data_IF_843096605092
#
_entry.id   IF_843096605092
#
_cell.length_a   1.000
_cell.length_b   1.000
_cell.length_c   1.000
_cell.angle_alpha   90.00
_cell.angle_beta   90.00
_cell.angle_gamma   90.00
#
_symmetry.space_group_name_H-M   'P 1'
#
loop_
_entity.id
_entity.type
_entity.pdbx_description
1 polymer ?
#
# COMPACT_ATOMS: atom_id res chain seq x y z
N UNK A 1 24.22 -26.28 22.54
CA UNK A 1 24.45 -25.00 22.93
C UNK A 1 24.61 -24.75 21.46
N UNK A 2 25.75 -25.03 20.89
CA UNK A 2 25.93 -24.71 19.46
C UNK A 2 25.11 -24.49 18.36
N UNK A 3 23.85 -25.09 18.01
CA UNK A 3 22.74 -25.13 17.16
C UNK A 3 22.24 -23.76 17.80
N UNK A 4 21.95 -23.40 18.78
CA UNK A 4 21.17 -22.56 19.29
C UNK A 4 21.84 -21.08 18.58
N UNK A 5 23.21 -21.31 18.81
CA UNK A 5 24.12 -19.79 18.44
C UNK A 5 23.82 -19.78 16.94
N UNK A 6 24.36 -21.01 16.36
CA UNK A 6 24.56 -21.18 14.43
C UNK A 6 22.79 -21.00 13.88
N UNK A 7 21.93 -21.09 14.72
CA UNK A 7 20.63 -20.73 14.07
C UNK A 7 20.00 -19.34 14.15
N UNK A 8 20.69 -18.80 15.36
CA UNK A 8 20.58 -17.14 15.76
C UNK A 8 21.79 -16.04 14.53
N UNK A 9 22.42 -16.63 14.08
CA UNK A 9 23.27 -16.13 12.85
C UNK A 9 22.54 -16.36 11.59
N UNK A 10 21.71 -17.41 11.15
CA UNK A 10 20.92 -17.37 9.97
C UNK A 10 19.63 -16.92 10.36
N UNK A 11 18.68 -16.65 11.03
CA UNK A 11 17.57 -15.96 10.86
C UNK A 11 17.74 -14.18 10.54
N UNK A 12 18.86 -13.40 10.95
CA UNK A 12 19.18 -12.34 9.79
C UNK A 12 19.03 -12.20 8.44
N UNK A 13 20.01 -13.33 7.83
CA UNK A 13 19.59 -13.75 6.54
C UNK A 13 18.66 -14.23 6.12
N UNK A 14 17.63 -15.06 6.54
CA UNK A 14 16.41 -15.37 6.37
C UNK A 14 15.53 -14.13 6.21
N UNK A 15 15.63 -13.21 6.77
CA UNK A 15 14.79 -11.94 7.34
C UNK A 15 15.02 -11.33 6.05
N UNK A 16 16.74 -10.91 5.79
CA UNK A 16 16.85 -10.18 4.77
C UNK A 16 16.40 -11.00 2.97
N UNK A 17 16.12 -12.45 3.03
CA UNK A 17 15.63 -12.57 1.86
C UNK A 17 14.48 -12.65 1.57
N UNK A 18 13.54 -13.08 2.64
CA UNK A 18 12.07 -12.84 2.57
C UNK A 18 11.88 -11.20 2.03
N UNK A 19 12.54 -10.15 2.66
CA UNK A 19 12.46 -8.69 2.75
C UNK A 19 12.27 -8.28 1.73
N UNK A 20 13.70 -8.88 0.65
CA UNK A 20 14.57 -8.27 -0.26
C UNK A 20 13.54 -8.95 -1.67
N UNK A 21 12.83 -10.25 -1.53
CA UNK A 21 11.99 -10.68 -2.88
C UNK A 21 11.24 -9.76 -3.52
N UNK A 22 10.58 -9.03 -2.43
CA UNK A 22 8.96 -8.17 -2.48
C UNK A 22 9.78 -7.13 -2.81
N UNK A 23 10.83 -6.17 -2.37
CA UNK A 23 10.88 -4.82 -1.92
C UNK A 23 12.09 -4.15 -3.53
N UNK A 24 12.62 -5.43 -3.59
CA UNK A 24 13.69 -5.53 -4.76
C UNK A 24 12.56 -4.98 -6.16
N UNK A 25 11.97 -6.10 -6.56
CA UNK A 25 10.87 -6.45 -7.85
C UNK A 25 10.13 -4.76 -7.58
N UNK A 26 9.55 -4.58 -7.04
CA UNK A 26 8.69 -3.64 -6.96
C UNK A 26 8.92 -2.20 -6.54
N UNK A 27 10.32 -1.78 -6.38
CA UNK A 27 10.84 -0.77 -6.45
C UNK A 27 11.61 -0.74 -7.53
N UNK A 28 11.77 -1.60 -8.80
CA UNK A 28 12.31 -1.44 -10.47
C UNK A 28 10.97 -1.16 -10.56
N UNK A 29 10.14 -2.01 -10.50
CA UNK A 29 8.78 -1.22 -11.55
C UNK A 29 8.62 -0.07 -11.21
N UNK A 30 8.39 0.20 -9.98
CA UNK A 30 8.21 1.93 -9.70
C UNK A 30 9.05 3.19 -10.24
N UNK A 31 10.41 2.84 -10.43
CA UNK A 31 11.06 3.31 -10.90
C UNK A 31 10.76 3.61 -12.49
N UNK A 32 10.73 2.12 -12.96
CA UNK A 32 10.57 2.13 -14.56
C UNK A 32 9.20 2.54 -14.83
N UNK A 33 8.29 2.66 -14.56
CA UNK A 33 6.86 3.33 -14.70
C UNK A 33 6.67 5.02 -14.18
N UNK A 34 7.69 4.99 -13.15
CA UNK A 34 7.75 6.86 -13.33
C UNK A 34 8.61 7.59 -14.38
N UNK A 35 9.61 7.09 -14.77
CA UNK A 35 9.80 7.52 -15.94
C UNK A 35 9.08 7.19 -17.41
N UNK A 36 8.43 6.24 -17.04
CA UNK A 36 7.77 5.63 -18.88
C UNK A 36 6.30 6.40 -18.64
N UNK A 37 5.96 7.05 -17.63
CA UNK A 37 4.95 8.02 -17.39
C UNK A 37 4.97 9.36 -18.50
N UNK A 38 4.69 8.97 -19.95
CA UNK A 38 4.44 10.12 -20.87
C UNK A 38 3.23 11.08 -20.35
N UNK A 39 4.20 12.07 -19.87
CA UNK A 39 2.90 13.59 -19.95
C UNK A 39 1.84 13.77 -21.21
N UNK A 40 1.00 13.69 -20.50
CA UNK A 40 -0.41 14.14 -21.32
C UNK A 40 -0.49 15.66 -21.55
N UNK A 41 0.02 15.97 -22.68
CA UNK A 41 -0.07 17.10 -23.28
C UNK A 41 -1.75 17.62 -23.75
N UNK A 42 -2.03 18.24 -23.37
CA UNK A 42 -3.76 18.99 -23.83
C UNK A 42 -3.38 20.16 -24.56
N UNK A 43 -3.85 19.90 -25.97
CA UNK A 43 -3.77 20.84 -26.51
C UNK A 43 -4.08 22.50 -26.56
N UNK A 44 -4.69 22.84 -25.40
CA UNK A 44 -5.59 24.13 -24.79
C UNK A 44 -4.69 25.10 -24.73
N UNK A 45 -4.63 25.90 -25.13
CA UNK A 45 -3.58 26.99 -24.70
C UNK A 45 -4.21 28.29 -24.06
N UNK A 46 -5.49 27.71 -23.46
CA UNK A 46 -6.26 28.63 -22.52
C UNK A 46 -5.49 29.24 -21.24
N UNK A 47 -5.40 30.82 -20.72
CA UNK A 47 -5.30 31.34 -19.43
C UNK A 47 -5.49 30.52 -18.08
N UNK A 48 -6.69 30.13 -18.42
CA UNK A 48 -7.56 29.40 -16.91
C UNK A 48 -6.71 27.94 -17.10
N UNK A 49 -6.23 27.53 -17.88
CA UNK A 49 -5.81 26.12 -18.16
C UNK A 49 -4.44 26.12 -18.09
N UNK A 50 -3.53 27.67 -18.10
CA UNK A 50 -1.73 27.22 -17.84
C UNK A 50 -2.22 27.98 -16.55
N UNK A 51 -2.84 28.82 -15.79
CA UNK A 51 -3.32 29.40 -14.26
C UNK A 51 -3.83 27.74 -13.25
N UNK A 52 -4.24 27.17 -13.93
CA UNK A 52 -4.93 26.19 -13.33
C UNK A 52 -4.04 25.00 -12.51
N UNK A 53 -3.01 25.04 -12.86
CA UNK A 53 -1.97 24.01 -12.25
C UNK A 53 -2.25 22.91 -12.40
N UNK A 54 -3.22 22.40 -13.21
CA UNK A 54 -3.86 20.91 -12.81
C UNK A 54 -2.74 19.69 -13.11
N UNK A 55 -1.85 20.59 -14.57
CA UNK A 55 -0.97 20.04 -15.47
C UNK A 55 1.02 20.33 -15.45
N UNK A 56 0.43 21.19 -14.92
CA UNK A 56 2.43 21.66 -14.59
C UNK A 56 2.48 20.77 -13.13
N UNK A 57 2.79 19.79 -13.08
CA UNK A 57 3.12 19.32 -11.92
C UNK A 57 4.73 19.32 -12.20
N UNK A 58 4.90 20.92 -11.17
CA UNK A 58 6.12 21.11 -10.72
C UNK A 58 6.83 19.64 -10.33
N UNK A 59 8.27 19.82 -10.50
CA UNK A 59 9.13 18.76 -9.79
C UNK A 59 8.97 18.73 -8.35
N UNK A 60 8.58 19.76 -7.64
CA UNK A 60 8.13 19.76 -6.35
C UNK A 60 6.77 18.82 -6.07
N UNK A 61 5.92 19.17 -6.49
CA UNK A 61 4.87 18.19 -6.14
C UNK A 61 4.75 16.63 -6.90
N UNK A 62 5.83 16.38 -7.56
CA UNK A 62 5.91 15.15 -7.68
C UNK A 62 7.09 14.12 -6.60
N UNK A 63 7.80 15.35 -6.01
CA UNK A 63 8.73 14.77 -4.86
C UNK A 63 8.06 15.11 -3.90
N UNK A 64 7.02 16.00 -3.74
CA UNK A 64 5.94 15.66 -2.16
C UNK A 64 5.30 14.71 -2.22
N UNK A 65 4.68 13.97 -3.54
CA UNK A 65 3.95 12.76 -3.93
C UNK A 65 5.34 11.76 -3.17
N UNK A 66 6.34 12.17 -3.42
CA UNK A 66 7.22 10.98 -3.08
C UNK A 66 7.33 11.39 -1.41
N UNK A 67 7.00 11.85 -0.86
CA UNK A 67 6.77 11.95 0.89
C UNK A 67 5.22 11.75 1.02
N UNK A 68 4.93 10.75 0.16
CA UNK A 68 3.39 9.70 0.80
C UNK A 68 3.46 8.77 1.65
N UNK A 69 2.61 8.36 2.14
CA UNK A 69 3.15 7.07 3.22
C UNK A 69 3.61 6.05 2.83
N UNK A 70 2.72 5.53 1.18
CA UNK A 70 3.80 4.45 0.94
C UNK A 70 5.15 4.55 -0.01
N UNK A 71 5.71 6.10 -0.01
CA UNK A 71 6.74 6.07 -0.24
C UNK A 71 7.53 6.20 0.94
N UNK A 72 7.65 7.04 2.12
CA UNK A 72 8.36 6.71 3.89
C UNK A 72 8.31 5.41 3.67
N UNK A 73 7.66 4.50 4.12
CA UNK A 73 7.98 3.05 4.38
C UNK A 73 8.32 2.51 3.29
N UNK A 74 8.58 2.87 2.17
CA UNK A 74 9.91 1.96 1.34
C UNK A 74 11.26 2.37 1.73
N UNK A 75 11.25 3.73 1.93
CA UNK A 75 12.36 4.34 2.47
C UNK A 75 13.10 3.95 3.81
N UNK A 76 11.65 3.56 4.67
CA UNK A 76 12.58 2.61 6.18
C UNK A 76 12.30 1.23 5.79
N UNK A 77 11.56 0.72 4.37
CA UNK A 77 12.03 -0.60 4.46
C UNK A 77 13.89 -1.07 3.82
N UNK A 78 14.06 -0.08 3.34
CA UNK A 78 15.60 0.19 2.55
C UNK A 78 16.75 0.33 3.79
N UNK A 79 16.47 0.97 4.65
CA UNK A 79 16.97 1.46 6.12
C UNK A 79 16.86 0.68 7.05
N UNK A 80 15.78 -0.38 7.02
CA UNK A 80 16.27 -1.66 7.60
C UNK A 80 16.81 -2.88 6.74
N UNK A 81 16.69 -3.04 5.43
CA UNK A 81 17.50 -3.95 4.79
C UNK A 81 18.87 -3.06 5.19
N UNK A 82 19.38 -2.23 4.98
CA UNK A 82 20.68 -1.63 5.02
C UNK A 82 21.57 -2.00 6.23
N UNK A 83 20.64 -1.60 7.30
CA UNK A 83 20.81 -2.27 8.85
C UNK A 83 20.88 -3.86 8.82
N UNK A 84 19.96 -4.29 8.65
CA UNK A 84 20.49 -5.86 8.49
C UNK A 84 21.71 -6.43 7.50
N UNK A 85 21.86 -6.17 6.45
CA UNK A 85 22.81 -6.14 5.95
C UNK A 85 24.45 -5.54 7.42
N UNK A 86 24.56 -4.66 7.61
CA UNK A 86 25.35 -3.87 8.35
C UNK A 86 25.69 -5.12 9.92
N UNK A 87 24.03 -5.13 10.23
CA UNK A 87 24.36 -6.81 11.63
C UNK A 87 25.11 -7.84 10.96
N UNK A 88 24.56 -8.81 9.80
CA UNK A 88 24.83 -9.56 8.96
C UNK A 88 26.50 -9.80 9.16
N UNK A 89 26.91 -8.45 8.62
CA UNK A 89 28.66 -8.44 7.87
C UNK A 89 29.42 -8.00 9.84
N UNK A 90 28.31 -7.71 10.71
CA UNK A 90 29.23 -7.13 11.99
C UNK A 90 29.14 -8.83 13.09
N UNK A 91 27.97 -9.83 12.71
CA UNK A 91 27.86 -10.94 12.75
C UNK A 91 28.34 -11.87 12.55
N UNK A 92 29.14 -11.92 11.35
CA UNK A 92 29.62 -13.19 11.05
C UNK A 92 31.31 -13.37 11.23
N UNK A 93 31.24 -13.80 12.53
CA UNK A 93 32.55 -14.28 12.70
C UNK A 93 32.80 -15.91 11.77
N UNK A 94 33.84 -15.68 11.09
CA UNK A 94 33.80 -16.97 10.35
C UNK A 94 33.98 -18.17 11.31
N UNK A 95 32.83 -19.01 10.63
CA UNK A 95 33.25 -20.43 11.09
C UNK A 95 34.14 -21.34 10.64
N UNK A 96 35.19 -21.10 11.54
CA UNK A 96 36.32 -21.78 11.01
C UNK A 96 36.17 -22.78 10.83
N UNK A 97 36.73 -23.68 9.89
CA UNK A 97 36.54 -25.24 9.53
C UNK A 97 37.49 -25.70 10.36
N UNK A 98 36.82 -26.80 11.49
CA UNK A 98 37.82 -27.27 12.40
C UNK A 98 38.94 -28.07 11.30
N UNK A 99 40.48 -27.65 11.50
CA UNK A 99 41.65 -28.38 10.92
C UNK A 99 42.61 -28.41 11.88
N UNK A 100 42.70 -29.61 12.41
CA UNK A 100 43.70 -29.99 13.71
C UNK A 100 44.85 -29.34 13.41
N UNK A 101 45.19 -29.69 12.19
CA UNK A 101 46.65 -29.74 12.05
C UNK A 101 46.89 -27.96 12.12
N UNK A 102 45.93 -26.96 11.47
CA UNK A 102 46.24 -25.47 11.30
C UNK A 102 45.90 -24.64 12.73
N UNK A 103 45.48 -25.30 13.95
CA UNK A 103 44.99 -25.48 15.20
C UNK A 103 46.07 -25.54 16.24
N UNK A 104 47.12 -26.56 15.61
CA UNK A 104 47.99 -26.85 16.39
C UNK A 104 49.18 -25.79 15.71
N UNK A 105 49.31 -24.93 14.51
CA UNK A 105 50.05 -24.59 13.77
C UNK A 105 51.45 -26.00 12.69
N UNK A 106 50.58 -26.59 12.72
CA UNK A 106 51.09 -27.32 12.14
C UNK A 106 50.85 -27.70 10.67
N UNK A 107 52.34 -28.41 9.79
CA UNK A 107 51.71 -28.51 8.37
C UNK A 107 51.23 -29.79 8.31
N UNK A 108 49.81 -30.44 7.53
CA UNK A 108 50.04 -31.92 6.83
C UNK A 108 50.72 -32.95 6.73
N UNK A 109 50.34 -33.77 7.90
CA UNK A 109 51.13 -34.94 7.56
C UNK A 109 52.40 -34.54 8.86
N UNK A 110 52.09 -33.80 9.60
CA UNK A 110 53.32 -34.10 10.84
C UNK A 110 53.41 -35.26 11.98
N UNK A 111 54.70 -35.38 11.99
CA UNK A 111 54.88 -36.66 12.88
C UNK A 111 53.89 -36.57 14.41
N UNK A 112 53.76 -37.61 14.72
CA UNK A 112 53.26 -37.85 16.00
C UNK A 112 53.79 -36.74 17.19
N UNK A 113 54.84 -37.36 17.04
CA UNK A 113 56.33 -36.59 17.97
C UNK A 113 56.04 -35.31 18.11
N UNK A 114 56.32 -34.64 16.86
CA UNK A 114 55.71 -33.00 16.22
C UNK A 114 54.30 -32.55 17.18
N UNK A 115 53.26 -33.59 16.93
CA UNK A 115 51.88 -33.17 17.14
C UNK A 115 51.90 -33.01 18.88
N UNK A 116 52.69 -34.12 19.48
CA UNK A 116 52.76 -34.07 21.02
C UNK A 116 53.38 -33.00 21.83
N UNK A 117 54.81 -32.21 20.65
CA UNK A 117 55.65 -30.96 20.98
C UNK A 117 54.42 -29.64 20.94
N UNK A 118 54.01 -29.70 19.92
CA UNK A 118 53.22 -28.54 19.83
C UNK A 118 52.10 -28.33 20.73
N UNK A 119 51.07 -29.59 21.10
CA UNK A 119 50.28 -29.60 22.12
C UNK A 119 50.57 -29.09 23.61
N UNK A 120 52.31 -29.63 23.83
CA UNK A 120 52.49 -29.18 25.23
C UNK A 120 53.18 -28.02 24.98
N UNK A 121 53.22 -27.18 23.48
CA UNK A 121 53.76 -25.70 23.94
C UNK A 121 52.73 -25.39 24.21
N UNK A 122 51.02 -25.14 23.50
CA UNK A 122 50.02 -24.55 23.05
C UNK A 122 49.13 -25.32 24.50
N UNK A 123 49.16 -25.76 25.40
CA UNK A 123 48.81 -26.20 26.84
C UNK A 123 49.25 -25.54 27.95
N UNK A 124 50.62 -24.98 27.73
CA UNK A 124 51.18 -23.78 28.59
C UNK A 124 50.72 -22.85 28.53
N UNK A 125 50.27 -22.32 27.47
CA UNK A 125 49.67 -20.96 27.31
C UNK A 125 48.46 -20.95 27.29
N UNK A 126 47.79 -21.47 27.40
CA UNK A 126 46.27 -21.74 27.26
C UNK A 126 45.61 -22.31 28.60
N UNK A 127 46.74 -22.72 29.43
CA UNK A 127 46.80 -23.36 30.65
C UNK A 127 45.29 -22.53 31.18
N UNK A 128 44.27 -23.18 32.70
CA UNK A 128 43.38 -22.16 33.24
C UNK A 128 44.36 -21.95 34.32
N UNK A 129 44.97 -22.85 34.62
CA UNK A 129 45.96 -21.89 36.23
C UNK A 129 46.97 -21.54 35.41
N UNK A 130 46.99 -21.44 34.37
CA UNK A 130 48.29 -20.45 34.27
C UNK A 130 48.00 -18.80 33.52
N UNK A 131 46.78 -18.98 32.77
CA UNK A 131 46.08 -17.73 31.87
C UNK A 131 44.78 -17.25 32.62
N UNK A 132 45.23 -16.28 33.06
CA UNK A 132 44.00 -15.60 33.96
C UNK A 132 42.34 -15.19 33.09
N UNK A 133 42.77 -15.32 31.68
CA UNK A 133 41.77 -14.95 30.47
C UNK A 133 41.13 -16.24 30.77
N UNK A 134 38.96 -15.79 30.71
CA UNK A 134 38.25 -17.01 30.53
C UNK A 134 38.35 -17.48 29.22
N UNK A 135 38.55 -16.39 27.56
CA UNK A 135 38.29 -16.93 26.23
C UNK A 135 39.48 -18.22 26.31
N UNK A 136 41.12 -17.57 27.07
CA UNK A 136 41.67 -18.64 26.68
C UNK A 136 41.69 -20.27 26.73
N UNK A 137 40.63 -20.28 27.97
CA UNK A 137 40.35 -21.80 28.53
C UNK A 137 39.37 -22.28 27.69
N UNK A 138 38.42 -21.26 27.06
CA UNK A 138 37.39 -22.02 26.27
C UNK A 138 37.95 -22.23 25.19
N UNK A 139 39.40 -21.35 24.29
CA UNK A 139 39.72 -21.83 23.30
C UNK A 139 40.58 -23.49 23.58
N UNK A 140 40.89 -23.55 24.44
CA UNK A 140 41.94 -24.39 24.94
C UNK A 140 41.23 -25.96 24.99
N UNK A 141 39.86 -25.82 25.51
CA UNK A 141 38.85 -26.85 25.97
C UNK A 141 38.33 -27.60 24.38
N UNK A 142 37.85 -26.02 23.65
CA UNK A 142 37.23 -26.29 22.76
C UNK A 142 38.18 -26.58 21.20
N UNK A 143 39.16 -26.54 21.36
CA UNK A 143 39.74 -25.81 20.07
C UNK A 143 41.72 -27.29 19.97
N UNK A 144 42.03 -26.33 20.89
CA UNK A 144 43.24 -27.24 20.86
C UNK A 144 43.24 -28.66 21.48
N UNK A 145 42.62 -28.86 22.29
CA UNK A 145 41.76 -30.17 23.33
C UNK A 145 41.49 -31.25 22.33
N UNK A 146 40.39 -30.86 21.62
CA UNK A 146 39.75 -31.29 20.43
C UNK A 146 40.79 -31.81 19.29
N UNK A 147 41.64 -30.96 18.64
CA UNK A 147 42.44 -31.10 17.49
C UNK A 147 43.70 -32.07 17.65
N UNK A 148 43.97 -32.13 19.02
CA UNK A 148 45.43 -33.04 19.45
C UNK A 148 44.15 -34.15 19.62
N UNK A 149 43.30 -34.64 20.09
CA UNK A 149 42.73 -35.83 20.51
C UNK A 149 42.02 -36.20 18.64
N UNK A 150 41.34 -35.88 17.87
CA UNK A 150 41.46 -35.84 16.45
C UNK A 150 42.99 -36.56 15.73
N UNK A 151 43.69 -36.09 15.98
CA UNK A 151 45.21 -36.41 15.18
C UNK A 151 45.77 -37.54 16.16
N UNK A 152 45.62 -37.86 17.56
CA UNK A 152 46.21 -39.19 18.32
C UNK A 152 45.15 -40.15 18.29
N UNK A 153 44.17 -40.25 18.55
CA UNK A 153 43.25 -41.15 18.70
C UNK A 153 42.58 -41.66 17.19
N UNK A 154 43.52 -43.25 17.29
CA UNK A 154 43.43 -44.10 16.12
C UNK A 154 42.08 -43.46 15.68
N UNK A 155 40.69 -43.94 15.80
CA UNK A 155 39.58 -44.04 15.33
C UNK A 155 38.86 -42.45 15.19
N UNK A 156 39.47 -41.72 16.22
CA UNK A 156 39.16 -39.72 15.66
C UNK A 156 39.91 -40.12 14.84
N UNK A 157 40.93 -40.38 14.12
CA UNK A 157 41.59 -40.16 13.31
C UNK A 157 41.16 -40.56 12.01
N UNK A 158 40.90 -41.83 11.91
CA UNK A 158 40.21 -42.26 10.53
C UNK A 158 38.67 -41.45 10.22
N UNK A 159 38.09 -41.63 11.25
CA UNK A 159 37.01 -40.43 10.98
C UNK A 159 37.05 -38.72 10.37
N UNK A 160 38.01 -38.49 10.89
CA UNK A 160 38.57 -37.14 10.40
C UNK A 160 39.04 -37.56 8.65
N UNK A 161 40.21 -38.81 8.87
CA UNK A 161 40.44 -38.99 7.53
C UNK A 161 39.37 -39.12 5.78
N UNK A 162 38.18 -39.61 6.88
CA UNK A 162 37.42 -40.44 5.95
C UNK A 162 36.30 -39.19 5.94
N UNK A 163 35.83 -38.46 7.04
CA UNK A 163 34.04 -37.97 6.87
C UNK A 163 34.99 -36.07 7.27
N UNK A 164 35.78 -35.97 7.19
CA UNK A 164 36.40 -34.62 7.76
C UNK A 164 36.47 -33.69 8.95
N UNK A 165 35.98 -34.54 10.02
CA UNK A 165 35.44 -34.25 11.34
C UNK A 165 36.01 -35.70 12.31
N UNK A 166 36.36 -35.12 13.32
CA UNK A 166 36.69 -36.31 14.37
C UNK A 166 36.13 -37.28 14.94
N UNK A 167 34.77 -36.57 15.40
CA UNK A 167 33.64 -36.94 15.71
C UNK A 167 32.89 -38.31 14.63
N UNK A 168 33.25 -38.54 13.39
CA UNK A 168 32.80 -39.00 12.40
C UNK A 168 31.30 -38.65 11.03
N UNK A 169 30.85 -39.14 10.89
CA UNK A 169 29.42 -38.78 10.23
C UNK A 169 28.50 -38.08 10.96
N UNK A 170 28.86 -36.87 10.94
CA UNK A 170 27.77 -35.67 11.39
C UNK A 170 26.06 -36.35 10.80
N UNK A 171 25.19 -36.34 11.39
CA UNK A 171 23.82 -36.10 10.71
C UNK A 171 23.97 -34.56 10.30
N UNK A 172 22.96 -35.04 9.62
CA UNK A 172 22.58 -33.69 8.87
C UNK A 172 21.64 -33.17 10.04
N UNK A 173 22.48 -32.13 10.49
CA UNK A 173 21.00 -31.12 11.55
C UNK A 173 20.69 -30.26 10.92
N UNK A 174 18.99 -30.45 10.46
CA UNK A 174 18.37 -29.66 9.82
C UNK A 174 17.91 -28.15 10.98
N UNK A 175 18.88 -27.26 11.63
CA UNK A 175 17.99 -25.98 11.54
C UNK A 175 16.94 -25.36 11.06
N UNK A 176 15.78 -25.18 11.85
CA UNK A 176 15.08 -24.17 11.35
C UNK A 176 16.00 -22.48 11.36
N UNK A 177 16.06 -21.83 10.87
CA UNK A 177 16.47 -20.20 10.95
C UNK A 177 15.59 -19.42 11.62
N UNK A 178 14.64 -20.08 12.95
CA UNK A 178 13.66 -19.45 13.53
C UNK A 178 15.21 -19.41 14.75
N UNK A 179 14.70 -17.87 15.73
CA UNK A 179 15.69 -17.58 16.95
C UNK A 179 14.89 -18.17 18.06
N UNK A 180 16.06 -18.34 19.03
CA UNK A 180 15.16 -19.31 20.23
C UNK A 180 14.11 -18.84 20.94
N UNK A 181 14.04 -17.08 20.90
CA UNK A 181 13.08 -16.43 21.75
C UNK A 181 11.53 -16.79 21.16
N UNK A 182 11.03 -16.96 19.83
CA UNK A 182 10.02 -16.97 18.96
C UNK A 182 9.55 -18.99 19.54
N UNK A 183 10.59 -19.32 19.95
CA UNK A 183 9.97 -20.62 19.93
C UNK A 183 10.29 -21.39 21.55
N UNK A 184 10.74 -21.00 22.16
CA UNK A 184 10.97 -21.05 23.79
C UNK A 184 9.25 -20.14 23.81
N UNK A 185 8.35 -21.10 24.20
CA UNK A 185 7.09 -21.21 25.09
C UNK A 185 7.49 -20.13 26.45
N UNK A 186 8.05 -19.54 26.94
CA UNK A 186 8.11 -19.01 28.32
C UNK A 186 7.46 -17.84 28.44
N UNK A 187 6.42 -18.08 29.17
CA UNK A 187 5.20 -16.92 29.17
C UNK A 187 5.22 -15.64 28.45
N UNK A 188 6.32 -15.25 28.36
CA UNK A 188 5.87 -13.25 27.94
C UNK A 188 6.23 -13.66 26.56
N UNK A 189 7.11 -14.40 25.77
CA UNK A 189 6.99 -14.79 24.25
C UNK A 189 5.89 -15.48 23.97
N UNK A 190 4.88 -16.65 24.40
CA UNK A 190 3.98 -17.21 24.18
C UNK A 190 2.63 -16.20 23.64
N UNK A 191 2.76 -14.61 24.80
CA UNK A 191 1.98 -13.81 25.09
C UNK A 191 1.68 -13.05 23.33
N UNK A 192 3.09 -12.65 22.74
CA UNK A 192 3.37 -11.77 21.53
C UNK A 192 3.02 -13.15 20.52
N UNK A 193 3.21 -14.33 20.61
CA UNK A 193 3.25 -15.13 19.37
C UNK A 193 1.58 -15.02 19.41
N UNK A 194 0.84 -15.45 20.46
CA UNK A 194 -0.55 -15.86 20.37
C UNK A 194 -1.33 -14.41 20.40
N UNK A 195 -0.70 -13.03 20.15
CA UNK A 195 -1.63 -11.32 19.65
C UNK A 195 -1.20 -11.52 18.40
N UNK A 196 0.05 -11.92 17.84
CA UNK A 196 0.01 -11.98 16.60
C UNK A 196 -0.85 -12.65 15.61
N UNK A 197 -0.97 -13.76 16.04
CA UNK A 197 -1.89 -15.29 15.21
C UNK A 197 -3.01 -14.45 15.23
N UNK A 198 -3.47 -14.18 16.50
CA UNK A 198 -5.21 -13.42 16.56
C UNK A 198 -5.07 -12.34 15.80
N UNK A 199 -3.72 -11.45 15.89
CA UNK A 199 -4.09 -10.17 15.27
C UNK A 199 -4.34 -9.73 13.58
N UNK A 200 -3.42 -11.28 12.93
CA UNK A 200 -2.95 -11.50 11.57
C UNK A 200 -4.15 -12.56 11.25
N UNK A 201 -4.89 -13.48 11.91
CA UNK A 201 -5.31 -14.52 11.44
C UNK A 201 -7.30 -14.02 11.32
N UNK A 202 -7.41 -13.01 12.74
CA UNK A 202 -8.96 -12.79 13.15
C UNK A 202 -8.88 -11.48 12.90
N UNK A 203 -8.04 -10.36 13.43
CA UNK A 203 -8.71 -8.95 13.23
C UNK A 203 -8.38 -8.70 11.51
N UNK A 204 -7.08 -8.92 11.16
CA UNK A 204 -7.06 -8.33 9.74
C UNK A 204 -8.15 -8.71 8.67
N UNK A 205 -8.65 -10.02 8.95
CA UNK A 205 -9.35 -10.49 7.74
C UNK A 205 -10.78 -9.96 8.56
N UNK A 206 -10.80 -9.79 9.57
CA UNK A 206 -12.52 -8.86 9.87
C UNK A 206 -12.53 -7.36 9.88
N UNK A 207 -11.23 -6.97 9.69
CA UNK A 207 -11.47 -5.56 9.34
C UNK A 207 -11.51 -5.48 7.69
N UNK A 208 -10.66 -6.31 7.28
CA UNK A 208 -10.76 -6.59 6.25
C UNK A 208 -12.02 -6.61 5.45
N UNK A 209 -12.77 -7.60 6.09
CA UNK A 209 -14.12 -7.49 5.28
C UNK A 209 -15.26 -6.49 5.76
N UNK A 210 -15.69 -6.25 7.32
CA UNK A 210 -15.85 -4.59 7.51
C UNK A 210 -15.99 -3.63 6.60
N UNK A 211 -14.36 -3.44 6.10
CA UNK A 211 -14.20 -2.54 5.16
C UNK A 211 -14.58 -2.72 3.90
N UNK A 212 -14.34 -3.34 3.17
CA UNK A 212 -15.52 -4.55 2.20
C UNK A 212 -16.62 -4.64 2.31
N UNK A 213 -17.55 -4.98 3.06
CA UNK A 213 -18.61 -4.68 3.27
C UNK A 213 -19.70 -3.64 3.24
N UNK A 214 -18.68 -2.98 4.05
CA UNK A 214 -18.93 -1.56 4.33
C UNK A 214 -19.14 -0.75 3.30
N UNK A 215 -18.47 -0.65 1.84
CA UNK A 215 -18.14 -0.14 1.27
C UNK A 215 -18.98 -0.88 -0.41
N UNK A 216 -19.05 -2.46 -0.52
CA UNK A 216 -19.77 -2.48 -1.50
C UNK A 216 -21.33 -2.31 -0.76
N UNK A 217 -21.80 -2.35 0.33
CA UNK A 217 -22.84 -2.01 0.67
C UNK A 217 -23.90 -1.04 0.50
N UNK A 218 -22.73 0.45 0.55
CA UNK A 218 -22.84 1.98 -0.31
C UNK A 218 -22.62 2.15 -1.48
N UNK A 219 -21.57 1.76 -2.61
CA UNK A 219 -21.07 2.01 -3.75
C UNK A 219 -21.16 0.60 -4.57
N UNK A 220 -21.81 1.14 -5.73
CA UNK A 220 -21.70 0.28 -6.81
C UNK A 220 -20.23 -0.15 -7.25
N UNK A 221 -19.98 -0.85 -8.38
CA UNK A 221 -18.38 -1.07 -9.13
C UNK A 221 -17.87 0.28 -9.59
N UNK A 222 -18.51 1.17 -9.79
CA UNK A 222 -18.09 2.44 -10.55
C UNK A 222 -17.88 3.72 -9.19
N UNK A 223 -18.12 3.46 -8.22
CA UNK A 223 -18.20 3.98 -7.39
C UNK A 223 -19.24 5.15 -6.97
N UNK A 224 -20.35 4.75 -7.44
CA UNK A 224 -21.41 5.78 -7.47
C UNK A 224 -22.18 4.97 -6.36
N UNK A 225 -23.20 5.92 -5.60
CA UNK A 225 -24.21 5.26 -4.38
C UNK A 225 -25.19 4.40 -4.93
N UNK A 226 -25.20 3.36 -4.10
CA UNK A 226 -27.14 2.84 -4.49
C UNK A 226 -28.29 3.61 -4.45
N UNK A 227 -27.82 4.60 -3.60
CA UNK A 227 -29.37 5.53 -3.63
C UNK A 227 -29.26 6.47 -5.12
N UNK A 228 -27.98 6.40 -5.93
CA UNK A 228 -27.99 7.71 -6.74
C UNK A 228 -28.64 6.59 -7.86
N UNK A 229 -28.65 5.45 -8.39
CA UNK A 229 -29.03 4.56 -8.73
C UNK A 229 -30.34 4.00 -8.83
N UNK A 230 -31.04 4.20 -7.47
CA UNK A 230 -32.40 3.97 -6.77
C UNK A 230 -33.14 5.37 -7.39
N UNK A 231 -32.68 6.61 -7.39
CA UNK A 231 -33.10 7.96 -8.11
C UNK A 231 -33.29 7.70 -9.40
N UNK A 232 -32.19 7.16 -10.24
CA UNK A 232 -32.16 7.52 -11.15
C UNK A 232 -33.13 6.01 -11.86
N UNK A 233 -32.93 5.35 -11.58
CA UNK A 233 -34.10 4.37 -12.07
C UNK A 233 -35.51 4.46 -11.56
N UNK A 234 -35.47 5.20 -10.88
CA UNK A 234 -37.41 5.75 -10.47
C UNK A 234 -37.57 7.03 -11.13
N UNK A 235 -36.87 8.24 -11.71
CA UNK A 235 -36.81 9.42 -12.47
C UNK A 235 -36.79 9.09 -13.84
N UNK A 236 -35.84 8.21 -14.22
CA UNK A 236 -36.13 7.83 -15.85
C UNK A 236 -36.99 7.23 -15.71
N UNK A 237 -37.55 8.32 -17.21
CA UNK A 237 -38.95 7.82 -17.86
C UNK A 237 -38.92 7.57 -19.66
N UNK A 238 -39.62 7.10 -19.87
CA UNK A 238 -39.49 7.00 -21.81
C UNK A 238 -39.42 8.11 -22.23
N UNK A 239 -40.60 8.73 -22.13
CA UNK A 239 -41.01 10.18 -22.04
C UNK A 239 -40.18 11.16 -22.10
N UNK A 240 -39.45 11.17 -21.14
CA UNK A 240 -38.56 12.45 -20.72
C UNK A 240 -37.81 13.25 -21.98
N UNK A 241 -38.16 14.14 -22.48
CA UNK A 241 -37.77 15.20 -23.09
C UNK A 241 -36.18 15.19 -22.30
N UNK A 242 -35.33 15.61 -23.21
CA UNK A 242 -33.55 16.05 -23.18
C UNK A 242 -33.20 17.42 -22.01
N UNK A 243 -34.59 18.52 -21.84
CA UNK A 243 -34.15 19.61 -21.44
C UNK A 243 -34.73 19.10 -19.83
N UNK A 244 -35.14 18.47 -19.75
CA UNK A 244 -35.42 17.91 -18.67
C UNK A 244 -35.00 16.52 -17.52
N UNK A 245 -33.57 16.19 -18.41
CA UNK A 245 -32.79 15.20 -17.89
C UNK A 245 -31.91 15.78 -16.78
N UNK A 246 -31.41 17.05 -17.19
CA UNK A 246 -30.89 18.08 -16.12
C UNK A 246 -31.38 17.25 -14.55
N UNK A 247 -33.02 17.34 -14.48
CA UNK A 247 -33.90 17.20 -13.29
C UNK A 247 -33.29 16.01 -12.79
N UNK A 248 -33.17 15.04 -13.46
CA UNK A 248 -32.88 14.03 -13.38
C UNK A 248 -31.52 13.56 -12.57
N UNK A 249 -30.42 13.62 -13.45
CA UNK A 249 -29.00 14.09 -13.12
C UNK A 249 -29.09 14.43 -11.85
N UNK A 250 -29.41 15.92 -11.36
CA UNK A 250 -29.10 16.75 -10.24
C UNK A 250 -30.07 15.91 -8.49
N UNK A 251 -30.40 14.67 -9.35
CA UNK A 251 -31.08 14.43 -8.11
C UNK A 251 -30.37 12.80 -7.12
N UNK A 252 -28.31 13.03 -8.04
CA UNK A 252 -27.20 11.87 -7.17
C UNK A 252 -27.46 12.23 -5.80
N UNK A 253 -27.25 11.06 -5.13
CA UNK A 253 -27.15 11.32 -3.34
C UNK A 253 -26.12 12.21 -3.25
N UNK A 254 -24.80 11.85 -3.92
CA UNK A 254 -23.33 12.37 -3.62
C UNK A 254 -23.86 13.98 -3.69
N UNK A 255 -24.57 14.67 -4.75
CA UNK A 255 -24.21 15.38 -4.83
C UNK A 255 -25.55 16.36 -3.46
N UNK A 256 -26.23 15.54 -2.85
CA UNK A 256 -27.05 16.00 -1.56
C UNK A 256 -25.84 15.42 -0.37
N UNK A 257 -25.22 14.72 -0.30
CA UNK A 257 -23.92 14.81 0.24
C UNK A 257 -23.03 16.09 1.05
N UNK A 258 -23.11 16.45 -0.55
CA UNK A 258 -22.32 18.18 -0.32
C UNK A 258 -23.04 19.00 0.58
N UNK A 259 -21.93 19.74 1.39
CA UNK A 259 -22.84 20.69 2.50
C UNK A 259 -23.62 21.80 1.78
N UNK A 260 -24.92 21.93 2.24
CA UNK A 260 -25.48 23.58 2.15
C UNK A 260 -25.24 23.97 3.44
N UNK A 261 -24.66 25.42 3.27
CA UNK A 261 -24.19 26.27 4.17
C UNK A 261 -24.84 27.39 4.63
N UNK A 262 -25.28 28.17 5.19
CA UNK A 262 -25.89 29.44 5.58
C UNK A 262 -25.36 30.52 4.75
N UNK A 263 -24.22 30.41 5.05
CA UNK A 263 -23.30 31.38 4.37
C UNK A 263 -23.83 31.48 2.47
N UNK A 264 -24.02 30.47 2.28
CA UNK A 264 -24.86 30.38 0.48
C UNK A 264 -25.89 30.87 0.08
N UNK A 265 -26.71 31.42 1.01
CA UNK A 265 -28.32 31.61 0.23
C UNK A 265 -28.09 32.80 0.03
N UNK A 266 -26.99 34.04 0.50
CA UNK A 266 -27.23 34.70 -0.25
C UNK A 266 -26.54 35.04 -1.90
N UNK A 267 -25.13 34.23 -1.75
CA UNK A 267 -24.64 34.14 -3.54
C UNK A 267 -25.64 33.14 -4.50
N UNK A 268 -26.56 32.05 -3.65
CA UNK A 268 -27.36 31.95 -4.46
C UNK A 268 -28.92 31.84 -5.02
N UNK A 269 -28.70 32.99 -4.00
CA UNK A 269 -30.03 34.02 -4.53
C UNK A 269 -29.19 34.99 -5.98
N UNK A 270 -28.20 35.31 -5.65
CA UNK A 270 -27.69 36.19 -7.02
C UNK A 270 -27.81 35.36 -8.14
N UNK A 271 -27.30 34.03 -7.76
CA UNK A 271 -26.53 32.96 -8.92
C UNK A 271 -27.87 32.67 -9.69
N UNK A 272 -29.38 32.23 -8.97
CA UNK A 272 -30.63 32.30 -9.57
C UNK A 272 -30.88 33.85 -10.40
N UNK A 273 -31.20 34.83 -9.77
CA UNK A 273 -31.28 36.03 -11.23
C UNK A 273 -30.37 35.86 -12.16
N UNK A 274 -29.27 35.56 -12.29
CA UNK A 274 -28.27 35.22 -13.60
C UNK A 274 -28.87 34.13 -14.29
N UNK A 275 -29.36 33.05 -13.77
CA UNK A 275 -29.50 32.06 -14.27
C UNK A 275 -30.82 31.56 -14.50
N UNK A 276 -31.61 32.70 -13.92
CA UNK A 276 -33.66 32.09 -14.04
C UNK A 276 -34.19 32.35 -15.19
N UNK A 277 -33.62 32.92 -16.58
CA UNK A 277 -33.92 32.73 -17.76
C UNK A 277 -33.99 30.94 -18.42
N UNK A 278 -32.53 30.09 -18.22
CA UNK A 278 -32.34 29.14 -18.48
C UNK A 278 -33.02 28.09 -17.84
N UNK A 279 -33.21 28.31 -16.34
CA UNK A 279 -34.09 27.67 -15.60
C UNK A 279 -35.45 27.32 -16.35
N UNK A 280 -36.00 26.03 -16.73
CA UNK A 280 -37.09 25.07 -17.56
C UNK A 280 -38.57 25.60 -16.23
N UNK A 281 -39.07 27.06 -16.01
CA UNK A 281 -39.90 27.70 -15.13
C UNK A 281 -40.39 28.11 -16.46
N UNK A 282 -42.46 27.83 -16.44
CA UNK A 282 -43.41 28.24 -16.94
C UNK A 282 -43.10 29.67 -16.80
N UNK A 283 -43.13 30.69 -17.53
CA UNK A 283 -43.51 32.21 -18.22
C UNK A 283 -44.96 32.58 -17.79
N UNK A 284 -45.67 31.75 -17.88
CA UNK A 284 -46.66 32.26 -17.48
C UNK A 284 -47.03 32.56 -15.69
N UNK A 285 -46.11 31.50 -14.73
CA UNK A 285 -46.56 31.45 -13.02
C UNK A 285 -45.11 31.71 -12.70
N UNK A 286 -44.31 32.31 -13.11
CA UNK A 286 -42.91 32.19 -12.61
C UNK A 286 -42.84 32.67 -11.12
N UNK A 287 -43.81 33.19 -10.39
CA UNK A 287 -43.59 33.57 -8.97
C UNK A 287 -43.97 32.29 -8.39
N UNK A 288 -44.85 31.30 -8.75
CA UNK A 288 -45.22 30.52 -8.04
C UNK A 288 -43.91 28.91 -8.76
N UNK A 289 -43.59 28.70 -9.69
CA UNK A 289 -42.88 27.90 -9.95
C UNK A 289 -41.53 28.76 -9.04
N UNK A 290 -41.37 30.16 -8.86
CA UNK A 290 -39.92 30.13 -8.38
C UNK A 290 -40.19 29.78 -7.01
N UNK A 291 -41.49 29.98 -5.65
CA UNK A 291 -41.61 29.66 -4.88
C UNK A 291 -41.73 27.94 -4.84
N UNK A 292 -42.26 27.00 -5.70
CA UNK A 292 -41.94 25.75 -5.26
C UNK A 292 -40.51 25.13 -5.70
N UNK A 293 -39.40 26.29 -6.42
CA UNK A 293 -37.98 25.70 -6.92
C UNK A 293 -37.39 25.87 -5.30
N UNK A 294 -38.20 26.99 -4.77
CA UNK A 294 -36.86 27.09 -3.33
C UNK A 294 -37.49 26.54 -2.01
N UNK A 295 -39.16 25.41 -2.31
CA UNK A 295 -39.17 24.74 -1.18
C UNK A 295 -38.40 23.33 -1.31
N UNK A 296 -37.90 22.90 -2.74
CA UNK A 296 -37.67 21.75 -2.41
C UNK A 296 -36.08 21.47 -1.56
N UNK A 297 -35.65 20.25 -1.61
CA UNK A 297 -34.70 20.30 -0.53
C UNK A 297 -33.30 21.50 -1.03
N UNK A 298 -32.39 21.95 0.00
CA UNK A 298 -31.62 22.96 -1.07
C UNK A 298 -30.21 22.42 -1.44
N UNK A 299 -30.23 20.98 -1.16
CA UNK A 299 -28.93 20.48 -1.81
C UNK A 299 -29.32 20.57 -3.06
N UNK A 300 -30.47 20.18 -3.57
CA UNK A 300 -30.89 20.36 -4.80
C UNK A 300 -30.52 20.95 -5.68
N UNK A 301 -31.43 22.42 -5.23
CA UNK A 301 -31.52 23.72 -5.34
C UNK A 301 -30.23 24.12 -5.31
N UNK A 302 -28.88 24.13 -4.61
CA UNK A 302 -27.63 24.36 -5.11
C UNK A 302 -27.25 23.28 -5.92
N UNK A 303 -27.34 22.39 -6.18
CA UNK A 303 -26.50 21.16 -6.88
C UNK A 303 -26.88 21.92 -8.39
N UNK A 304 -28.41 22.08 -8.93
CA UNK A 304 -29.21 22.43 -10.60
C UNK A 304 -28.78 24.01 -10.81
N UNK A 305 -29.14 24.73 -9.72
CA UNK A 305 -28.00 26.20 -9.78
C UNK A 305 -26.60 26.14 -10.14
N UNK A 306 -25.66 25.00 -9.09
CA UNK A 306 -24.12 25.31 -9.68
C UNK A 306 -23.96 24.29 -11.19
N UNK A 307 -24.62 23.16 -11.66
CA UNK A 307 -24.71 22.94 -12.90
C UNK A 307 -25.15 23.93 -13.74
N UNK A 308 -26.27 24.47 -13.79
CA UNK A 308 -26.75 25.74 -14.39
C UNK A 308 -25.73 26.71 -14.85
N UNK A 309 -25.02 26.89 -13.84
CA UNK A 309 -23.74 27.94 -13.76
C UNK A 309 -22.67 27.53 -14.71
N UNK A 310 -22.44 26.66 -14.61
CA UNK A 310 -21.34 25.74 -15.67
C UNK A 310 -21.92 25.68 -17.29
N UNK A 311 -23.41 25.47 -17.07
CA UNK A 311 -24.12 25.65 -18.95
C UNK A 311 -24.09 26.51 -19.08
N UNK A 312 -24.01 27.97 -18.44
CA UNK A 312 -24.25 29.20 -18.35
C UNK A 312 -22.92 29.83 -18.67
N UNK A 313 -21.57 29.16 -18.30
CA UNK A 313 -20.42 29.76 -18.11
C UNK A 313 -20.40 30.71 -17.19
N UNK A 314 -21.22 31.28 -16.05
CA UNK A 314 -21.20 32.25 -15.31
C UNK A 314 -20.49 32.06 -14.17
N UNK A 315 -19.35 31.22 -14.03
CA UNK A 315 -18.92 30.10 -13.18
C UNK A 315 -17.78 31.61 -12.29
N UNK A 316 -17.44 32.48 -12.49
CA UNK A 316 -17.09 34.04 -11.95
C UNK A 316 -17.54 34.93 -11.37
N UNK A 317 -19.13 34.42 -11.00
CA UNK A 317 -19.95 34.89 -10.25
C UNK A 317 -19.74 34.01 -8.38
N UNK A 318 -19.27 32.99 -8.63
CA UNK A 318 -19.24 31.83 -7.33
C UNK A 318 -18.18 32.56 -6.38
N UNK A 319 -19.02 32.95 -5.12
CA UNK A 319 -18.08 32.63 -4.25
C UNK A 319 -17.05 31.82 -4.09
N UNK A 320 -15.74 32.01 -3.28
CA UNK A 320 -14.90 30.91 -3.24
C UNK A 320 -14.81 29.16 -2.14
N UNK A 321 -16.22 29.84 -1.68
CA UNK A 321 -16.27 28.72 -0.77
C UNK A 321 -17.48 27.61 -1.95
N UNK A 322 -18.35 28.10 -2.11
CA UNK A 322 -19.25 27.77 -3.59
C UNK A 322 -18.52 27.07 -4.81
N UNK A 323 -17.29 27.79 -5.14
CA UNK A 323 -16.38 26.86 -6.12
C UNK A 323 -15.78 25.86 -5.57
N UNK A 324 -15.69 25.45 -4.37
CA UNK A 324 -14.70 24.01 -4.26
C UNK A 324 -16.25 23.11 -4.05
N UNK A 325 -17.04 23.59 -3.75
CA UNK A 325 -18.32 22.56 -4.19
C UNK A 325 -18.62 22.63 -5.78
N UNK A 326 -18.30 23.52 -6.52
CA UNK A 326 -18.80 23.09 -7.66
C UNK A 326 -17.89 22.58 -8.32
N UNK A 327 -16.38 22.70 -8.15
CA UNK A 327 -15.69 21.57 -8.89
C UNK A 327 -15.82 20.35 -8.14
N UNK A 328 -16.08 20.15 -6.94
CA UNK A 328 -16.51 19.14 -6.02
C UNK A 328 -17.51 18.06 -7.41
N UNK A 329 -18.27 18.80 -7.45
CA UNK A 329 -19.47 18.36 -8.02
C UNK A 329 -19.43 18.12 -9.54
N UNK A 330 -18.35 18.97 -10.54
CA UNK A 330 -17.64 18.42 -11.86
C UNK A 330 -16.87 17.42 -11.88
N UNK A 331 -16.26 17.35 -10.49
CA UNK A 331 -15.22 15.93 -10.31
C UNK A 331 -16.12 14.61 -10.35
N UNK A 332 -17.27 14.75 -10.14
CA UNK A 332 -18.53 13.72 -9.91
C UNK A 332 -19.25 13.46 -11.04
N UNK A 333 -19.31 14.21 -11.89
CA UNK A 333 -20.23 14.24 -12.83
C UNK A 333 -20.34 13.46 -13.81
N UNK A 334 -18.75 13.16 -14.59
CA UNK A 334 -18.54 12.10 -15.44
C UNK A 334 -18.90 10.52 -15.20
N UNK A 335 -18.39 10.24 -13.82
CA UNK A 335 -19.10 9.13 -13.43
C UNK A 335 -20.91 8.76 -13.31
N UNK A 336 -21.54 9.85 -12.89
CA UNK A 336 -22.62 10.11 -12.45
C UNK A 336 -23.50 10.10 -13.98
N UNK A 337 -23.32 10.87 -14.83
CA UNK A 337 -23.85 10.81 -16.02
C UNK A 337 -23.42 9.33 -16.73
N UNK A 338 -22.27 8.54 -16.85
CA UNK A 338 -21.96 7.31 -16.97
C UNK A 338 -23.34 6.47 -16.82
N UNK A 339 -23.35 6.25 -15.41
CA UNK A 339 -24.32 5.84 -14.67
C UNK A 339 -25.62 5.89 -15.07
N UNK A 340 -26.04 7.01 -14.99
CA UNK A 340 -27.13 7.72 -15.69
C UNK A 340 -27.86 7.10 -17.26
N UNK A 341 -26.64 7.18 -18.31
CA UNK A 341 -26.72 6.55 -19.40
C UNK A 341 -27.14 5.10 -19.43
N UNK A 342 -26.21 4.52 -18.32
CA UNK A 342 -26.56 3.04 -18.69
C UNK A 342 -27.74 3.25 -17.92
N UNK A 343 -28.16 3.64 -17.16
CA UNK A 343 -29.63 3.49 -16.43
C UNK A 343 -30.93 3.82 -17.65
N UNK A 344 -30.63 4.75 -18.68
CA UNK A 344 -31.80 5.02 -19.63
C UNK A 344 -31.59 3.50 -20.77
N UNK A 345 -30.23 3.02 -20.98
CA UNK A 345 -30.21 1.68 -21.30
C UNK A 345 -30.49 0.39 -21.22
N UNK A 346 -30.66 0.23 -20.36
CA UNK A 346 -31.32 -0.61 -19.84
C UNK A 346 -32.37 -1.27 -20.09
N UNK A 347 -31.96 -2.73 -20.58
CA UNK A 347 -33.26 -3.26 -20.58
C UNK A 347 -34.71 -3.74 -20.42
N UNK A 348 -36.15 -2.64 -20.61
CA UNK A 348 -37.10 -2.24 -19.92
C UNK A 348 -38.09 -3.20 -20.54
N UNK A 349 -38.19 -3.56 -21.66
CA UNK A 349 -39.32 -3.95 -22.69
C UNK A 349 -39.05 -5.76 -22.40
N UNK A 350 -40.01 -6.48 -22.83
CA UNK A 350 -39.91 -7.70 -23.18
C UNK A 350 -38.33 -8.41 -24.66
N UNK A 351 -38.34 -7.56 -25.08
CA UNK A 351 -37.47 -7.52 -26.39
C UNK A 351 -36.38 -6.78 -25.78
N UNK A 352 -36.09 -6.30 -25.07
CA UNK A 352 -34.38 -6.52 -24.69
C UNK A 352 -34.07 -4.63 -25.06
N UNK A 353 -35.01 -3.85 -25.26
CA UNK A 353 -34.53 -2.55 -25.72
C UNK A 353 -35.12 -1.78 -24.31
N UNK A 354 -33.74 -0.49 -24.52
CA UNK A 354 -33.78 0.50 -23.83
C UNK A 354 -34.39 1.77 -23.98
N UNK A 355 -34.04 2.78 -23.50
CA UNK A 355 -34.72 4.26 -24.17
C UNK A 355 -33.96 5.19 -24.87
N UNK A 356 -34.13 5.57 -25.73
CA UNK A 356 -33.45 5.92 -27.12
C UNK A 356 -33.12 7.21 -26.83
N UNK A 357 -34.45 8.21 -26.46
CA UNK A 357 -34.71 9.46 -26.17
C UNK A 357 -34.17 9.85 -25.09
N UNK A 358 -34.32 9.45 -23.54
CA UNK A 358 -33.31 9.59 -22.40
C UNK A 358 -32.02 9.43 -22.55
N UNK A 359 -31.58 8.63 -22.98
CA UNK A 359 -30.11 8.32 -23.56
C UNK A 359 -29.18 9.31 -24.37
N UNK A 360 -30.10 10.04 -25.49
CA UNK A 360 -29.50 10.96 -26.34
C UNK A 360 -30.12 12.49 -25.45
N UNK A 361 -30.36 12.36 -24.79
CA UNK A 361 -30.45 13.61 -23.81
C UNK A 361 -29.52 13.84 -22.27
N UNK A 362 -29.17 12.42 -22.25
CA UNK A 362 -27.78 12.21 -21.38
C UNK A 362 -26.68 12.56 -21.95
N UNK A 363 -26.26 11.97 -23.32
CA UNK A 363 -25.15 11.90 -23.73
C UNK A 363 -24.93 13.91 -24.28
N UNK A 364 -26.04 14.23 -24.64
CA UNK A 364 -26.13 15.78 -24.79
C UNK A 364 -26.08 16.68 -23.55
N UNK A 365 -26.52 16.30 -22.47
CA UNK A 365 -26.06 16.76 -21.22
C UNK A 365 -24.58 16.69 -20.86
N UNK A 366 -23.99 15.27 -21.00
CA UNK A 366 -22.97 14.81 -20.56
C UNK A 366 -21.58 15.90 -21.84
N UNK A 367 -21.89 15.92 -22.90
CA UNK A 367 -21.04 16.94 -23.83
C UNK A 367 -21.13 18.32 -23.46
N UNK A 368 -22.20 18.68 -23.03
CA UNK A 368 -22.42 20.30 -22.60
C UNK A 368 -21.47 20.38 -21.25
N UNK A 369 -22.07 19.53 -19.86
CA UNK A 369 -20.90 19.65 -19.12
C UNK A 369 -19.68 19.74 -18.91
N UNK A 370 -18.88 18.58 -20.21
CA UNK A 370 -17.38 18.43 -20.47
C UNK A 370 -16.94 20.00 -21.49
N UNK A 371 -17.59 20.30 -22.20
CA UNK A 371 -17.38 21.70 -23.27
C UNK A 371 -17.46 22.48 -22.30
#
# INVERSE_FOLDING_TARGET
MGASEENSALFPIFVFTIMALPLVPYTIVKILNTFSKKAMTIHCQCSVCSRSGKYRKSIFKRISNFSTCSNLTLVLLWIVMAMLIYYIKHTSHEVKVFEPFSILGLEHGASDSDIKKAYRRLSIQYHPDKNPDPEAHDYFVEYISKAYQALTDPVSRENFEKYGHPDGRQGLQMGIALPPFLLNIDGASGGILLLGIVGVCILLPLVLAVIYLSRSAKYTGNYVMHQTLSAYYYFMKPSLAPSKVLGVFIKAAEFMEIPVRRSDGEPLQKLFMLVRSELNLDLKNIRQEQAKFWKQHPALVKAELLIQAQLTRESKALTPALLRDFRRMLELSPRLLEELVKMALLPRTAQGHGWLRPAIGVVELSQNIIQ
#
